data_IF_448027661766
#
_entry.id   IF_448027661766
#
_cell.length_a   1.000
_cell.length_b   1.000
_cell.length_c   1.000
_cell.angle_alpha   90.00
_cell.angle_beta   90.00
_cell.angle_gamma   90.00
#
_symmetry.space_group_name_H-M   'P 1'
#
loop_
_entity.id
_entity.type
_entity.pdbx_description
1 polymer ?
#
# COMPACT_ATOMS: atom_id res chain seq x y z
N UNK A 1 -24.82 44.52 -69.19
CA UNK A 1 -26.18 44.24 -68.99
C UNK A 1 -26.26 42.36 -68.85
N UNK A 2 -26.57 42.20 -67.21
CA UNK A 2 -25.90 40.87 -66.94
C UNK A 2 -25.52 40.31 -65.73
N UNK A 3 -25.63 40.29 -64.63
CA UNK A 3 -24.98 40.23 -63.55
C UNK A 3 -24.03 38.47 -63.19
N UNK A 4 -22.95 38.93 -62.82
CA UNK A 4 -22.53 37.50 -61.96
C UNK A 4 -22.79 37.17 -60.56
N UNK A 5 -23.74 36.58 -60.08
CA UNK A 5 -23.97 36.51 -58.53
C UNK A 5 -22.53 35.64 -58.31
N UNK A 6 -22.21 35.83 -57.20
CA UNK A 6 -21.15 34.97 -56.21
C UNK A 6 -22.42 34.73 -54.85
N UNK A 7 -22.89 33.87 -54.68
CA UNK A 7 -23.54 33.00 -53.57
C UNK A 7 -22.15 32.21 -52.84
N UNK A 8 -21.64 32.53 -52.07
CA UNK A 8 -20.93 31.88 -51.13
C UNK A 8 -21.62 31.45 -49.77
N UNK A 9 -21.62 29.80 -50.03
CA UNK A 9 -22.11 28.96 -49.15
C UNK A 9 -21.66 28.86 -47.78
N UNK A 10 -22.63 29.31 -47.31
CA UNK A 10 -21.87 29.07 -45.16
C UNK A 10 -23.37 28.27 -44.59
N UNK A 11 -23.08 26.97 -45.09
CA UNK A 11 -24.10 25.89 -44.46
C UNK A 11 -23.72 24.65 -43.61
N UNK A 12 -22.60 25.01 -43.63
CA UNK A 12 -21.46 23.54 -42.88
C UNK A 12 -21.28 23.41 -41.50
N UNK A 13 -21.18 24.65 -41.09
CA UNK A 13 -20.25 24.43 -39.91
C UNK A 13 -20.48 24.26 -38.24
N UNK A 14 -22.10 23.75 -38.47
CA UNK A 14 -22.67 23.63 -37.36
C UNK A 14 -23.34 22.03 -36.75
N UNK A 15 -23.04 21.35 -37.49
CA UNK A 15 -23.29 20.14 -37.70
C UNK A 15 -22.65 18.90 -37.38
N UNK A 16 -21.14 18.96 -37.05
CA UNK A 16 -20.29 17.97 -36.53
C UNK A 16 -19.72 18.07 -35.35
N UNK A 17 -20.57 18.09 -34.04
CA UNK A 17 -20.03 18.66 -33.17
C UNK A 17 -20.42 17.85 -31.68
N UNK A 18 -21.54 17.26 -32.16
CA UNK A 18 -22.56 16.20 -31.07
C UNK A 18 -21.97 14.94 -31.24
N UNK A 19 -21.41 14.53 -31.92
CA UNK A 19 -21.34 13.47 -32.46
C UNK A 19 -19.41 12.69 -32.04
N UNK A 20 -18.62 13.59 -31.26
CA UNK A 20 -17.46 12.72 -30.39
C UNK A 20 -17.65 13.02 -29.08
N UNK A 21 -18.96 13.54 -28.32
CA UNK A 21 -18.63 12.97 -26.74
C UNK A 21 -19.46 11.77 -26.30
N UNK A 22 -20.17 11.01 -27.39
CA UNK A 22 -20.70 9.93 -27.23
C UNK A 22 -20.13 8.07 -26.91
N UNK A 23 -19.12 8.75 -27.79
CA UNK A 23 -18.00 7.43 -28.10
C UNK A 23 -17.32 7.30 -26.71
N UNK A 24 -17.09 8.62 -26.17
CA UNK A 24 -16.41 8.49 -24.62
C UNK A 24 -17.07 7.13 -23.86
N UNK A 25 -18.63 7.16 -23.73
CA UNK A 25 -19.00 6.97 -22.23
C UNK A 25 -19.08 4.90 -22.57
N UNK A 26 -19.04 4.30 -23.39
CA UNK A 26 -18.54 2.97 -23.33
C UNK A 26 -17.56 2.11 -23.16
N UNK A 27 -16.45 2.53 -22.70
CA UNK A 27 -15.41 2.12 -22.57
C UNK A 27 -15.32 1.25 -20.90
N UNK A 28 -16.42 2.31 -20.15
CA UNK A 28 -16.34 2.14 -18.66
C UNK A 28 -16.99 0.78 -17.92
N UNK A 29 -17.32 -0.33 -18.80
CA UNK A 29 -18.35 -1.86 -18.33
C UNK A 29 -16.94 -3.10 -18.22
N UNK A 30 -15.79 -2.66 -18.75
CA UNK A 30 -14.91 -3.93 -18.49
C UNK A 30 -14.68 -4.14 -16.99
N UNK A 31 -15.28 -5.35 -16.38
CA UNK A 31 -15.22 -5.74 -15.20
C UNK A 31 -13.74 -5.84 -14.77
N UNK A 32 -13.48 -5.54 -13.46
CA UNK A 32 -11.81 -5.54 -13.11
C UNK A 32 -11.11 -6.80 -13.02
N UNK A 33 -9.70 -7.01 -13.78
CA UNK A 33 -9.19 -8.29 -14.19
C UNK A 33 -8.75 -9.18 -12.48
N UNK A 34 -8.92 -10.23 -12.13
CA UNK A 34 -7.94 -10.72 -11.52
C UNK A 34 -7.20 -10.21 -10.64
N UNK A 35 -5.63 -9.80 -11.75
CA UNK A 35 -5.09 -8.98 -11.06
C UNK A 35 -5.39 -7.39 -10.40
N UNK A 36 -6.02 -6.75 -11.37
CA UNK A 36 -6.19 -5.85 -10.60
C UNK A 36 -7.00 -5.46 -9.09
N UNK A 37 -7.80 -6.89 -8.94
CA UNK A 37 -8.42 -6.71 -7.82
C UNK A 37 -7.24 -7.35 -6.53
N UNK A 38 -6.30 -8.41 -6.71
CA UNK A 38 -5.06 -8.45 -6.11
C UNK A 38 -4.57 -6.98 -5.63
N UNK A 39 -4.31 -6.03 -6.74
CA UNK A 39 -3.73 -4.74 -6.67
C UNK A 39 -4.26 -4.07 -5.67
N UNK A 40 -5.39 -4.21 -5.48
CA UNK A 40 -6.39 -3.45 -5.02
C UNK A 40 -6.09 -3.78 -3.27
N UNK A 41 -6.60 -5.63 -3.25
CA UNK A 41 -6.57 -5.90 -2.30
C UNK A 41 -5.52 -5.56 -1.11
N UNK A 42 -4.56 -5.50 -1.52
CA UNK A 42 -2.82 -5.57 -1.06
C UNK A 42 -2.95 -4.10 -0.70
N UNK A 43 -3.15 -3.15 -1.73
CA UNK A 43 -2.93 -1.69 -1.38
C UNK A 43 -4.20 -1.17 -0.18
N UNK A 44 -5.47 -1.43 -0.02
CA UNK A 44 -6.26 -1.97 0.82
C UNK A 44 -5.91 -2.13 2.49
N UNK A 45 -4.98 -3.37 2.29
CA UNK A 45 -4.43 -3.96 3.62
C UNK A 45 -3.39 -3.55 4.33
N UNK A 46 -2.26 -2.83 3.42
CA UNK A 46 -1.42 -2.46 3.45
C UNK A 46 -1.57 -0.54 3.56
N UNK A 47 -2.73 -0.32 3.42
CA UNK A 47 -3.07 1.22 3.88
C UNK A 47 -3.39 1.08 5.13
N UNK A 48 -4.43 0.09 5.38
CA UNK A 48 -5.36 0.10 6.79
C UNK A 48 -3.75 -0.19 7.88
N UNK A 49 -3.08 -1.02 7.43
CA UNK A 49 -1.60 -1.34 8.42
C UNK A 49 -1.17 -0.51 9.07
N UNK A 50 -0.81 0.64 7.90
CA UNK A 50 -0.20 1.58 8.12
C UNK A 50 -0.77 2.69 8.68
N UNK A 51 -2.04 2.63 9.05
CA UNK A 51 -2.57 3.65 9.74
C UNK A 51 -2.79 2.99 10.86
N UNK A 52 -2.85 2.04 11.16
CA UNK A 52 -3.40 1.32 12.63
C UNK A 52 -4.68 0.79 12.04
N UNK A 53 -5.49 0.57 11.24
CA UNK A 53 -6.61 0.28 10.89
C UNK A 53 -6.88 -1.49 10.96
N UNK A 54 -6.57 -2.14 12.28
CA UNK A 54 -6.31 -3.40 11.98
C UNK A 54 -7.90 -3.85 11.78
N UNK A 55 -8.72 -2.80 12.15
CA UNK A 55 -9.90 -3.49 11.83
C UNK A 55 -9.87 -3.57 10.37
N UNK A 56 -10.20 -3.13 9.17
CA UNK A 56 -10.21 -2.67 7.83
C UNK A 56 -9.07 -4.10 7.56
N UNK A 57 -7.55 -3.50 8.12
CA UNK A 57 -6.53 -4.80 7.36
C UNK A 57 -7.54 -6.58 7.57
N UNK A 58 -7.70 -6.79 8.77
CA UNK A 58 -8.25 -8.14 8.63
C UNK A 58 -9.39 -8.57 8.03
N UNK A 59 -9.91 -7.63 7.56
CA UNK A 59 -11.21 -8.12 6.31
C UNK A 59 -10.42 -8.65 5.19
N UNK A 60 -8.88 -8.29 4.75
CA UNK A 60 -8.25 -8.74 3.72
C UNK A 60 -7.47 -10.30 4.51
N UNK A 61 -7.64 -10.69 5.29
CA UNK A 61 -6.64 -12.07 5.57
C UNK A 61 -7.83 -13.36 5.34
N UNK A 62 -7.44 -14.53 4.92
CA UNK A 62 -8.22 -15.71 5.08
C UNK A 62 -8.74 -16.19 6.64
N UNK A 63 -10.17 -16.00 6.48
CA UNK A 63 -10.52 -16.39 8.04
C UNK A 63 -9.87 -17.76 8.84
N UNK A 64 -9.42 -18.45 8.22
CA UNK A 64 -8.34 -19.34 8.68
C UNK A 64 -6.86 -18.69 9.43
N UNK A 65 -6.53 -17.90 8.80
CA UNK A 65 -4.98 -17.33 9.35
C UNK A 65 -5.10 -15.76 10.03
N UNK A 66 -6.34 -15.78 10.89
CA UNK A 66 -6.32 -14.52 11.33
C UNK A 66 -6.01 -14.68 12.56
N UNK A 67 -5.90 -15.58 13.29
CA UNK A 67 -5.10 -15.65 14.53
C UNK A 67 -3.43 -15.23 14.54
N UNK A 68 -2.96 -16.21 13.52
CA UNK A 68 -1.58 -16.35 13.23
C UNK A 68 -1.28 -14.52 13.04
N UNK A 69 -1.89 -14.27 11.98
CA UNK A 69 -1.92 -12.87 11.49
C UNK A 69 -1.46 -11.61 12.57
N UNK A 70 -2.69 -11.44 13.20
CA UNK A 70 -3.14 -10.55 14.84
C UNK A 70 -1.56 -11.18 15.67
N UNK A 71 -1.68 -12.16 15.76
CA UNK A 71 -0.67 -12.40 16.83
C UNK A 71 1.00 -11.88 16.12
N UNK A 72 1.15 -11.71 15.20
CA UNK A 72 2.61 -11.32 14.31
C UNK A 72 2.62 -9.69 14.42
N UNK A 73 1.34 -9.31 14.08
CA UNK A 73 1.19 -7.52 14.03
C UNK A 73 0.36 -7.08 16.04
N UNK A 74 0.66 -7.94 16.75
CA UNK A 74 0.29 -7.44 18.10
C UNK A 74 1.19 -5.77 18.72
N UNK A 75 2.16 -6.64 18.32
CA UNK A 75 2.64 -4.97 18.54
C UNK A 75 2.80 -3.38 17.91
N UNK A 76 2.24 -3.68 16.22
CA UNK A 76 1.83 -2.84 15.76
C UNK A 76 0.92 -1.57 16.27
N UNK A 77 0.94 -0.34 15.94
CA UNK A 77 0.36 0.99 17.04
C UNK A 77 1.22 0.81 18.06
N UNK A 78 1.42 0.00 19.00
CA UNK A 78 2.20 0.22 19.86
C UNK A 78 3.38 0.38 19.83
N UNK A 79 4.82 -0.77 20.40
CA UNK A 79 5.53 -0.55 20.31
C UNK A 79 6.54 -0.76 19.05
N UNK A 80 5.73 -0.81 17.80
CA UNK A 80 5.92 -0.72 16.73
C UNK A 80 5.25 0.74 15.84
N UNK A 81 6.00 1.42 15.38
CA UNK A 81 4.84 2.10 14.56
C UNK A 81 5.57 2.37 12.98
N UNK A 82 4.46 1.93 12.39
CA UNK A 82 4.76 2.27 10.84
C UNK A 82 4.46 3.05 10.56
N UNK A 83 6.05 3.68 9.59
CA UNK A 83 6.09 4.89 9.05
C UNK A 83 5.70 4.63 7.61
N UNK A 84 6.28 3.72 6.61
CA UNK A 84 5.65 3.78 5.71
C UNK A 84 5.84 2.28 5.00
N UNK A 85 4.69 2.33 3.79
CA UNK A 85 4.82 1.16 3.33
C UNK A 85 4.77 1.06 1.61
N UNK A 86 5.87 0.75 1.24
CA UNK A 86 5.93 0.63 -0.87
C UNK A 86 5.74 -0.58 -1.38
N UNK A 87 5.33 -0.64 -2.07
CA UNK A 87 5.09 -1.75 -3.40
C UNK A 87 6.22 -2.04 -3.94
N UNK A 88 6.64 -3.52 -4.28
CA UNK A 88 7.78 -3.95 -5.01
C UNK A 88 7.36 -4.55 -6.05
N UNK A 89 5.97 -5.40 -5.94
CA UNK A 89 6.02 -5.81 -7.19
C UNK A 89 5.25 -7.11 -6.88
N UNK A 90 5.00 -7.89 -7.77
CA UNK A 90 3.60 -9.18 -7.60
C UNK A 90 4.55 -10.41 -8.26
N UNK A 91 4.17 -11.28 -7.79
CA UNK A 91 4.62 -13.05 -8.68
C UNK A 91 3.17 -13.25 -8.48
N UNK A 92 2.90 -14.06 -9.63
CA UNK A 92 1.55 -14.71 -9.76
C UNK A 92 2.40 -16.35 -9.87
N UNK A 93 1.51 -16.95 -9.01
CA UNK A 93 2.48 -18.33 -8.85
C UNK A 93 1.17 -19.51 -9.45
N UNK A 94 0.12 -18.99 -9.42
CA UNK A 94 -0.97 -20.00 -10.77
C UNK A 94 -2.18 -19.07 -10.44
N UNK A 95 -3.19 -19.22 -11.56
CA UNK A 95 -4.55 -17.99 -11.31
C UNK A 95 -5.23 -17.96 -10.19
N UNK A 96 -5.35 -18.56 -9.09
CA UNK A 96 -5.92 -18.74 -7.89
C UNK A 96 -4.47 -18.29 -6.82
N UNK A 97 -3.32 -18.00 -6.99
CA UNK A 97 -2.09 -18.00 -5.86
C UNK A 97 -0.97 -16.91 -6.46
N UNK A 98 -0.89 -16.09 -6.14
CA UNK A 98 -0.06 -15.15 -5.78
C UNK A 98 1.05 -14.03 -4.64
N UNK A 99 2.09 -13.69 -4.69
CA UNK A 99 3.16 -13.25 -3.79
C UNK A 99 3.10 -11.80 -4.06
N UNK A 100 2.84 -10.85 -3.65
CA UNK A 100 2.98 -9.76 -3.56
C UNK A 100 4.28 -9.10 -2.16
N UNK A 101 5.37 -8.65 -2.76
CA UNK A 101 6.36 -7.95 -2.08
C UNK A 101 6.26 -6.62 -1.67
N UNK A 102 6.49 -6.27 -0.86
CA UNK A 102 7.01 -5.16 0.15
C UNK A 102 7.45 -4.74 0.82
N UNK A 103 8.02 -3.39 0.92
CA UNK A 103 9.26 -3.05 1.51
C UNK A 103 8.15 -1.72 2.40
N UNK A 104 8.70 -2.65 4.76
CA UNK A 104 7.96 -1.96 5.61
C UNK A 104 8.67 -0.92 6.02
N UNK A 105 8.67 0.31 6.44
CA UNK A 105 9.92 0.89 7.30
C UNK A 105 8.92 1.41 8.30
N UNK A 106 9.59 1.21 9.51
CA UNK A 106 9.11 1.12 10.91
C UNK A 106 9.92 1.72 11.87
N UNK A 107 9.52 2.11 13.06
CA UNK A 107 10.39 2.46 13.97
C UNK A 107 10.21 1.95 15.44
N UNK A 108 10.53 1.67 15.90
CA UNK A 108 10.66 1.61 17.93
C UNK A 108 10.04 3.18 18.41
N UNK A 109 9.40 3.18 19.42
CA UNK A 109 8.90 4.04 20.14
C UNK A 109 10.74 5.21 20.84
N UNK A 110 11.35 4.26 21.36
CA UNK A 110 12.19 4.72 22.10
C UNK A 110 13.70 4.51 21.21
N UNK A 111 13.26 4.06 19.94
CA UNK A 111 14.58 4.42 18.93
C UNK A 111 14.43 4.88 17.66
N UNK A 112 15.15 5.99 17.52
CA UNK A 112 15.08 7.21 16.19
C UNK A 112 15.51 6.40 15.00
N UNK A 113 16.20 5.07 14.85
CA UNK A 113 16.49 4.62 13.70
C UNK A 113 15.13 3.79 12.95
N UNK A 114 14.96 4.79 11.46
CA UNK A 114 14.50 4.03 10.65
C UNK A 114 14.69 2.21 10.15
N UNK A 115 13.84 1.44 10.42
CA UNK A 115 13.93 -0.23 10.40
C UNK A 115 13.17 -0.22 8.97
N UNK A 116 13.50 -1.00 7.75
CA UNK A 116 13.44 -1.29 6.93
C UNK A 116 13.42 -3.06 6.82
N UNK A 117 11.90 -3.39 7.02
CA UNK A 117 11.64 -4.79 6.37
C UNK A 117 11.00 -5.18 5.47
N UNK A 118 11.66 -6.49 4.30
CA UNK A 118 11.10 -6.56 3.10
C UNK A 118 9.98 -7.78 3.20
N UNK A 119 8.84 -8.01 2.83
CA UNK A 119 7.81 -8.99 3.04
C UNK A 119 7.46 -9.81 2.10
N UNK A 120 6.96 -10.74 1.91
CA UNK A 120 6.35 -11.81 0.78
C UNK A 120 5.31 -12.32 1.65
N UNK A 121 4.16 -11.35 1.19
CA UNK A 121 2.55 -11.33 1.38
C UNK A 121 2.38 -12.39 0.44
N UNK A 122 1.72 -13.85 0.92
CA UNK A 122 0.94 -15.06 0.27
C UNK A 122 -0.44 -14.73 0.26
N UNK A 123 -0.75 -14.41 -1.00
CA UNK A 123 -2.19 -14.43 -1.29
C UNK A 123 -3.04 -15.76 -2.11
N UNK A 124 -4.37 -15.99 -1.78
CA UNK A 124 -5.19 -16.64 -2.34
C UNK A 124 -6.38 -16.14 -2.99
N UNK A 125 -7.15 -16.58 -4.48
CA UNK A 125 -8.10 -16.26 -4.97
C UNK A 125 -9.12 -17.19 -4.38
N UNK A 126 -10.25 -16.78 -3.86
CA UNK A 126 -11.63 -18.20 -3.60
C UNK A 126 -13.00 -17.24 -3.48
N UNK A 127 -13.48 -17.57 -3.03
CA UNK A 127 -14.83 -17.32 -2.04
C UNK A 127 -14.52 -16.40 -1.31
N UNK A 128 -14.73 -14.45 -2.07
CA UNK A 128 -14.91 -13.70 -1.27
C UNK A 128 -13.64 -12.91 -2.19
N UNK A 129 -12.93 -13.11 -3.25
CA UNK A 129 -11.67 -12.79 -3.74
C UNK A 129 -10.42 -12.72 -2.93
N UNK A 130 -9.46 -12.10 -3.17
CA UNK A 130 -8.10 -12.33 -2.61
C UNK A 130 -8.01 -12.25 -1.57
N UNK A 131 -7.48 -13.33 -0.47
CA UNK A 131 -7.05 -13.04 0.44
C UNK A 131 -5.50 -13.30 1.06
N UNK A 132 -5.25 -12.55 2.20
CA UNK A 132 -3.87 -12.49 2.52
C UNK A 132 -3.83 -14.02 3.72
N UNK A 133 -3.07 -14.92 3.33
CA UNK A 133 -3.20 -16.17 3.70
C UNK A 133 -1.74 -16.35 4.26
N UNK A 134 -0.73 -15.71 4.16
CA UNK A 134 0.83 -15.54 5.22
C UNK A 134 1.61 -14.41 4.64
N UNK A 135 2.50 -14.13 5.86
CA UNK A 135 3.40 -12.67 5.56
C UNK A 135 4.80 -13.50 6.16
N UNK A 136 6.01 -13.60 5.36
CA UNK A 136 7.22 -14.15 5.55
C UNK A 136 7.98 -12.90 5.26
N UNK A 137 9.22 -12.38 6.18
CA UNK A 137 10.24 -11.80 6.33
C UNK A 137 11.65 -12.38 5.32
N UNK A 138 11.44 -11.33 3.79
CA UNK A 138 12.46 -12.19 3.02
C UNK A 138 14.39 -11.55 2.91
N UNK A 139 14.03 -10.18 3.58
CA UNK A 139 15.11 -9.46 3.74
C UNK A 139 14.90 -8.12 4.41
N UNK A 140 15.66 -7.45 4.78
CA UNK A 140 16.49 -5.96 5.42
C UNK A 140 15.99 -6.57 7.19
N UNK A 141 15.51 -5.77 7.98
CA UNK A 141 15.34 -5.82 9.49
C UNK A 141 14.81 -6.73 10.27
N UNK A 142 15.25 -7.07 11.54
CA UNK A 142 14.57 -7.90 11.80
C UNK A 142 12.90 -7.34 12.97
N UNK A 143 12.22 -7.96 13.46
CA UNK A 143 11.53 -7.81 14.87
C UNK A 143 10.02 -7.14 13.54
N UNK A 144 9.78 -6.69 12.99
CA UNK A 144 8.49 -6.05 12.26
C UNK A 144 7.35 -7.03 12.99
N UNK A 145 7.77 -8.57 12.63
CA UNK A 145 6.66 -9.86 12.61
C UNK A 145 6.42 -10.37 14.08
N UNK A 146 7.15 -9.65 15.02
CA UNK A 146 7.49 -10.04 16.35
C UNK A 146 8.52 -11.40 16.85
N UNK A 147 9.12 -11.48 15.85
CA UNK A 147 10.32 -12.47 15.80
C UNK A 147 11.76 -11.42 16.82
N UNK A 148 11.95 -12.83 17.56
CA UNK A 148 12.55 -12.28 18.85
C UNK A 148 13.76 -11.17 18.45
N UNK A 149 14.24 -10.06 19.11
CA UNK A 149 15.20 -8.99 18.87
C UNK A 149 16.28 -8.77 19.68
N UNK A 150 17.74 -9.47 20.00
CA UNK A 150 18.11 -8.72 21.62
C UNK A 150 18.29 -7.49 20.50
N UNK A 151 17.81 -6.37 22.13
CA UNK A 151 18.45 -4.92 21.36
C UNK A 151 19.27 -4.84 22.52
N UNK A 152 20.82 -4.83 22.25
CA UNK A 152 21.41 -4.18 23.33
C UNK A 152 21.61 -2.81 22.99
N UNK A 153 20.66 -2.26 24.27
CA UNK A 153 20.36 -1.03 24.56
C UNK A 153 21.71 -0.69 24.99
N UNK A 154 22.34 0.42 24.06
CA UNK A 154 23.56 1.22 24.79
C UNK A 154 23.44 1.26 26.23
N UNK A 155 24.39 1.02 26.90
CA UNK A 155 24.14 1.49 28.55
C UNK A 155 24.34 3.52 28.59
N UNK A 156 23.28 3.84 29.27
CA UNK A 156 22.82 5.09 28.97
C UNK A 156 23.91 5.70 29.62
N UNK A 157 24.69 6.18 29.31
CA UNK A 157 25.83 7.55 29.19
C UNK A 157 25.38 8.56 30.26
N UNK A 158 25.67 8.20 31.55
CA UNK A 158 25.29 9.15 32.91
C UNK A 158 25.78 10.08 32.65
N UNK A 159 24.34 11.33 32.62
CA UNK A 159 24.45 12.73 32.34
C UNK A 159 25.94 13.35 32.98
N UNK A 160 27.21 14.30 32.48
CA UNK A 160 28.43 14.54 32.63
C UNK A 160 27.72 16.18 32.93
N UNK A 161 27.15 15.86 34.16
CA UNK A 161 27.14 17.17 34.90
C UNK A 161 28.42 18.47 35.34
N UNK A 162 28.33 19.23 34.02
CA UNK A 162 29.46 20.27 34.49
C UNK A 162 29.30 20.93 35.25
N UNK A 163 30.37 21.89 35.99
CA UNK A 163 30.20 22.75 37.38
C UNK A 163 29.99 24.04 36.32
N UNK A 164 29.20 24.68 36.66
CA UNK A 164 28.57 26.00 36.43
C UNK A 164 29.80 27.11 37.14
N UNK A 165 30.53 27.32 36.47
CA UNK A 165 30.86 29.35 37.36
C UNK A 165 30.30 29.84 36.92
N UNK A 166 30.18 30.69 38.51
CA UNK A 166 29.46 32.25 38.10
C UNK A 166 30.42 33.11 37.89
N UNK A 167 30.88 33.99 36.88
CA UNK A 167 31.87 34.89 37.11
C UNK A 167 31.12 36.02 37.40
N UNK A 168 31.38 36.70 38.91
CA UNK A 168 31.21 37.98 39.44
C UNK A 168 31.61 39.32 38.76
#
# INVERSE_FOLDING_TARGET
MGPFHHKRSVRHVVSNMASVGLLLLAVGCMGQTKMAKLQEAASDLNMATRFGRMDVATERVSPKDLEGFARRHAAWGGSIRIVDVEYRGIQIVDDNTAVVFVAVGWQQPDDPNLRVTQLAQQWEYGQGGWKLKDETRNAGDVGLLGETTEYLRPESRPDVHYPSITIR
#
